data_IF_598955655680
#
_entry.id   IF_598955655680
#
_cell.length_a   1.000
_cell.length_b   1.000
_cell.length_c   1.000
_cell.angle_alpha   90.00
_cell.angle_beta   90.00
_cell.angle_gamma   90.00
#
_symmetry.space_group_name_H-M   'P 1'
#
loop_
_entity.id
_entity.type
_entity.pdbx_description
1 polymer ?
#
# COMPACT_ATOMS: atom_id res chain seq x y z
N UNK A 1 16.81 -4.13 -8.60
CA UNK A 1 15.98 -3.63 -8.21
C UNK A 1 16.23 -3.22 -6.91
N UNK A 2 16.46 -2.54 -6.39
CA UNK A 2 16.23 -1.88 -4.66
C UNK A 2 14.64 -2.23 -4.44
N UNK A 3 13.99 -2.44 -3.37
CA UNK A 3 13.04 -2.72 -2.59
C UNK A 3 13.16 -1.55 -1.84
N UNK A 4 11.66 -0.64 -1.81
CA UNK A 4 11.69 0.13 -1.04
C UNK A 4 10.07 0.60 -1.38
N UNK A 5 9.89 0.42 0.28
CA UNK A 5 8.35 0.69 1.24
C UNK A 5 8.64 1.95 1.38
N UNK A 6 8.13 2.94 1.07
CA UNK A 6 7.88 4.56 1.65
C UNK A 6 6.29 4.44 2.43
N UNK A 7 6.52 5.26 4.14
CA UNK A 7 5.78 4.85 4.41
C UNK A 7 5.60 6.81 5.42
N UNK A 8 4.25 6.91 5.31
CA UNK A 8 4.04 8.39 6.12
C UNK A 8 2.86 8.74 7.18
N UNK A 9 3.01 9.71 7.68
CA UNK A 9 2.49 9.76 9.37
C UNK A 9 1.68 11.22 9.53
N UNK A 10 1.00 12.06 9.33
CA UNK A 10 0.23 13.10 9.98
C UNK A 10 -0.13 13.38 11.38
N UNK A 11 0.80 13.80 11.98
CA UNK A 11 0.41 14.17 13.20
C UNK A 11 0.38 15.89 13.19
N UNK A 12 -0.92 16.25 14.03
CA UNK A 12 -1.02 17.89 14.08
C UNK A 12 -0.97 18.02 15.33
N UNK A 13 0.36 19.14 15.70
CA UNK A 13 0.28 19.86 16.48
C UNK A 13 1.67 20.52 16.51
N UNK A 14 1.63 22.08 15.78
CA UNK A 14 2.92 23.02 15.40
C UNK A 14 4.16 22.49 16.42
N UNK A 15 5.33 22.60 15.24
CA UNK A 15 6.48 23.13 15.42
C UNK A 15 6.89 22.39 14.43
N UNK A 16 7.72 23.06 13.14
CA UNK A 16 8.58 22.55 12.06
C UNK A 16 8.97 21.13 12.05
N UNK A 17 8.13 20.99 11.06
CA UNK A 17 7.80 18.64 11.31
C UNK A 17 8.60 18.61 9.89
N UNK A 18 9.57 18.43 10.44
CA UNK A 18 10.32 17.21 9.65
C UNK A 18 9.38 15.75 9.41
N UNK A 19 8.54 15.83 8.37
CA UNK A 19 7.99 15.09 7.75
C UNK A 19 9.14 13.52 7.60
N UNK A 20 8.89 12.40 8.67
CA UNK A 20 9.68 11.37 8.85
C UNK A 20 9.41 10.39 7.50
N UNK A 21 10.19 10.54 6.54
CA UNK A 21 10.31 9.58 5.79
C UNK A 21 10.86 8.52 6.20
N UNK A 22 10.46 7.11 6.61
CA UNK A 22 11.30 5.88 7.23
C UNK A 22 11.54 5.03 5.52
N UNK A 23 13.06 4.41 5.35
CA UNK A 23 12.81 3.36 4.41
C UNK A 23 13.11 2.26 5.31
N UNK A 24 12.40 0.99 4.93
CA UNK A 24 12.85 0.03 5.44
C UNK A 24 13.37 -0.96 4.20
N UNK A 25 14.44 -1.44 4.46
CA UNK A 25 14.95 -1.88 3.35
C UNK A 25 14.77 -3.74 3.70
N UNK A 26 14.75 -4.19 2.36
CA UNK A 26 14.91 -5.58 2.20
C UNK A 26 13.79 -6.53 3.47
N UNK A 27 12.53 -5.31 3.34
CA UNK A 27 11.16 -5.93 3.66
C UNK A 27 10.60 -7.30 3.34
N UNK A 28 11.09 -7.59 2.26
CA UNK A 28 9.74 -8.34 1.56
C UNK A 28 11.15 -9.66 0.52
N UNK A 29 11.08 -10.13 1.26
CA UNK A 29 12.10 -11.46 0.70
C UNK A 29 12.03 -11.38 -0.87
N UNK A 30 12.90 -11.72 -1.95
CA UNK A 30 12.97 -11.17 -3.42
C UNK A 30 11.89 -12.41 -3.75
N UNK A 31 11.55 -13.42 -3.15
CA UNK A 31 10.82 -14.82 -4.18
C UNK A 31 9.42 -14.49 -4.07
N UNK A 32 8.95 -13.48 -2.96
CA UNK A 32 7.34 -12.70 -2.92
C UNK A 32 7.91 -11.75 -3.53
N UNK A 33 8.56 -10.97 -3.97
CA UNK A 33 8.48 -9.89 -4.70
C UNK A 33 8.21 -10.69 -6.62
N UNK A 34 8.78 -11.90 -6.73
CA UNK A 34 8.58 -12.45 -7.66
C UNK A 34 7.13 -12.98 -8.40
N UNK A 35 6.65 -13.59 -6.89
CA UNK A 35 5.40 -14.02 -6.83
C UNK A 35 4.59 -12.82 -7.01
N UNK A 36 4.57 -11.90 -6.45
CA UNK A 36 3.51 -10.55 -6.71
C UNK A 36 3.93 -10.29 -7.83
N UNK A 37 4.99 -10.24 -8.30
CA UNK A 37 5.43 -9.40 -9.91
C UNK A 37 4.28 -10.11 -11.18
N UNK A 38 4.17 -11.76 -10.25
CA UNK A 38 3.69 -12.27 -11.29
C UNK A 38 2.14 -12.13 -11.51
N UNK A 39 1.82 -12.17 -10.22
CA UNK A 39 -0.17 -12.20 -9.66
C UNK A 39 -0.06 -10.85 -10.41
N UNK A 40 0.73 -9.41 -10.15
CA UNK A 40 0.28 -8.41 -10.86
C UNK A 40 -0.03 -8.75 -12.46
N UNK A 41 1.24 -8.94 -12.94
CA UNK A 41 1.48 -8.87 -14.45
C UNK A 41 0.13 -9.64 -15.23
N UNK A 42 -0.44 -10.88 -14.22
CA UNK A 42 -1.85 -12.15 -14.88
C UNK A 42 -2.79 -11.47 -14.22
N UNK A 43 -2.84 -10.02 -13.90
CA UNK A 43 -4.58 -9.71 -13.16
C UNK A 43 -4.47 -8.41 -12.76
N UNK A 44 -3.33 -7.63 -13.42
CA UNK A 44 -3.60 -6.07 -13.54
C UNK A 44 -5.09 -5.56 -14.40
N UNK A 45 -5.61 -4.44 -14.09
CA UNK A 45 -6.21 -3.64 -15.08
C UNK A 45 -5.75 -2.78 -15.00
N UNK A 46 -6.30 -1.66 -16.20
CA UNK A 46 -5.75 -0.63 -16.05
C UNK A 46 -6.41 0.68 -15.42
N UNK A 47 -5.84 1.00 -14.42
CA UNK A 47 -6.29 2.07 -13.67
C UNK A 47 -6.60 3.45 -13.79
N UNK A 48 -6.98 3.95 -13.14
CA UNK A 48 -7.41 5.46 -13.28
C UNK A 48 -6.71 6.42 -13.84
N UNK A 49 -5.32 6.22 -13.91
CA UNK A 49 -4.60 7.35 -14.70
C UNK A 49 -3.80 6.21 -15.94
N UNK A 50 -3.70 7.26 -17.39
CA UNK A 50 -2.82 6.64 -18.18
C UNK A 50 -1.76 6.06 -18.07
N UNK A 51 -1.21 4.83 -18.72
CA UNK A 51 0.18 3.87 -18.09
C UNK A 51 0.29 3.59 -17.06
N UNK A 52 -0.67 3.67 -16.13
CA UNK A 52 -1.11 3.35 -14.68
C UNK A 52 -1.54 1.93 -14.52
N UNK A 53 -0.78 0.42 -14.48
CA UNK A 53 -1.79 -0.51 -13.84
C UNK A 53 -2.04 -1.14 -12.54
N UNK A 54 -3.29 -1.80 -12.35
CA UNK A 54 -3.33 -1.89 -10.72
C UNK A 54 -4.36 -3.51 -10.91
N UNK A 55 -3.55 -4.00 -9.31
CA UNK A 55 -3.74 -4.98 -9.41
C UNK A 55 -4.78 -4.86 -7.50
N UNK A 56 -5.88 -4.45 -7.68
CA UNK A 56 -6.71 -4.94 -6.06
C UNK A 56 -7.02 -6.19 -5.57
N UNK A 57 -7.15 -5.97 -4.29
CA UNK A 57 -7.77 -7.55 -4.02
C UNK A 57 -8.99 -7.90 -4.25
N UNK A 58 -10.28 -6.83 -4.78
CA UNK A 58 -11.16 -7.06 -5.20
C UNK A 58 -11.19 -7.69 -6.42
N UNK A 59 -9.67 -7.15 -7.43
CA UNK A 59 -9.41 -8.17 -8.85
C UNK A 59 -9.42 -9.50 -8.42
N UNK A 60 -8.43 -10.15 -7.56
CA UNK A 60 -7.90 -11.28 -7.04
C UNK A 60 -9.07 -12.41 -6.78
N UNK A 61 -10.21 -11.36 -5.91
CA UNK A 61 -11.25 -12.10 -5.63
C UNK A 61 -12.09 -12.88 -6.59
N UNK A 62 -12.34 -11.69 -7.51
CA UNK A 62 -13.39 -12.01 -8.71
C UNK A 62 -12.22 -13.29 -10.18
N UNK A 63 -10.98 -13.37 -9.59
CA UNK A 63 -10.37 -14.95 -10.02
C UNK A 63 -11.17 -16.19 -9.54
N UNK A 64 -11.59 -15.87 -8.48
CA UNK A 64 -11.69 -17.38 -7.63
C UNK A 64 -10.70 -18.41 -7.15
N UNK A 65 -9.58 -17.56 -7.15
CA UNK A 65 -8.00 -18.61 -7.00
C UNK A 65 -7.76 -17.94 -5.67
N UNK A 66 -7.67 -18.78 -4.73
CA UNK A 66 -7.35 -18.32 -3.47
C UNK A 66 -5.65 -18.54 -3.06
N UNK A 67 -4.93 -18.90 -4.60
CA UNK A 67 -3.86 -18.89 -4.30
C UNK A 67 -2.90 -17.48 -4.90
N UNK A 68 -3.52 -17.08 -5.93
CA UNK A 68 -3.67 -15.38 -5.96
C UNK A 68 -3.70 -14.69 -4.57
N UNK A 69 -4.15 -14.79 -3.98
CA UNK A 69 -4.90 -13.87 -2.81
C UNK A 69 -3.65 -14.27 -1.72
N UNK A 70 -3.71 -15.12 -1.27
CA UNK A 70 -2.56 -15.58 -0.07
C UNK A 70 -1.34 -14.73 0.12
N UNK A 71 -0.44 -14.52 -1.24
CA UNK A 71 0.65 -13.81 -0.54
C UNK A 71 0.43 -12.50 0.27
N UNK A 72 -0.97 -11.81 -0.23
CA UNK A 72 -1.44 -10.28 0.62
C UNK A 72 -1.65 -10.37 1.79
N UNK A 73 -2.38 -11.92 2.49
CA UNK A 73 -2.94 -11.75 3.60
C UNK A 73 -1.66 -11.26 4.78
N UNK A 74 -0.71 -12.73 4.96
CA UNK A 74 0.84 -11.88 5.97
C UNK A 74 0.82 -11.08 5.52
N UNK A 75 1.16 -10.01 4.65
CA UNK A 75 1.67 -9.00 3.94
C UNK A 75 1.82 -8.20 4.04
N UNK A 76 0.35 -7.83 4.58
CA UNK A 76 -0.43 -6.62 4.67
C UNK A 76 -0.30 -6.41 6.35
N UNK A 77 -0.67 -7.51 7.14
CA UNK A 77 -0.57 -7.48 8.48
C UNK A 77 0.68 -7.11 9.01
N UNK A 78 1.92 -8.10 8.57
CA UNK A 78 3.24 -7.93 8.31
C UNK A 78 3.83 -6.03 8.12
N UNK A 79 2.94 -5.64 7.52
CA UNK A 79 3.48 -4.38 7.05
C UNK A 79 2.87 -2.97 7.69
N UNK A 80 1.77 -3.55 8.07
CA UNK A 80 1.04 -2.59 9.09
C UNK A 80 1.59 -2.07 10.22
N UNK A 81 1.60 -3.98 11.26
CA UNK A 81 2.93 -4.41 12.45
C UNK A 81 3.63 -3.31 12.51
N UNK A 82 4.67 -4.06 10.84
CA UNK A 82 6.07 -2.67 10.87
C UNK A 82 6.12 -1.22 10.69
N UNK A 83 4.94 -0.58 10.39
CA UNK A 83 5.00 0.75 10.07
C UNK A 83 4.30 1.09 12.07
N UNK A 84 3.46 0.39 12.58
CA UNK A 84 3.26 0.81 13.63
C UNK A 84 4.37 0.83 15.19
N UNK A 85 5.33 -0.25 14.87
CA UNK A 85 6.55 -0.03 15.27
C UNK A 85 7.59 0.96 15.20
N UNK A 86 7.77 1.08 13.81
CA UNK A 86 8.45 2.44 13.57
C UNK A 86 7.64 3.88 13.80
N UNK A 87 6.29 3.78 13.87
CA UNK A 87 6.17 5.24 14.71
C UNK A 87 5.02 5.08 15.99
N UNK A 88 5.95 4.03 16.04
CA UNK A 88 5.23 3.95 18.42
C UNK A 88 3.64 4.18 18.09
N UNK A 89 2.88 3.76 17.25
CA UNK A 89 1.96 3.84 16.86
C UNK A 89 0.79 2.21 16.73
N UNK A 90 1.48 1.73 18.13
CA UNK A 90 0.90 0.14 18.38
C UNK A 90 -1.08 -0.16 18.46
N UNK A 91 -1.38 -0.82 17.21
CA UNK A 91 -2.41 -1.16 17.35
C UNK A 91 -3.24 0.08 16.84
N UNK A 92 -3.43 1.36 15.97
CA UNK A 92 -4.01 2.40 16.03
C UNK A 92 -4.26 2.47 14.47
N UNK A 93 -3.40 1.65 13.66
CA UNK A 93 -3.72 1.65 12.06
C UNK A 93 -4.47 0.56 11.64
N UNK A 94 -5.19 0.64 10.88
CA UNK A 94 -5.93 0.15 10.01
C UNK A 94 -5.50 -0.21 8.55
N UNK A 95 -5.67 -0.76 7.71
CA UNK A 95 -5.54 -1.62 6.22
C UNK A 95 -6.26 -1.02 4.79
N UNK A 96 -6.85 0.02 5.22
CA UNK A 96 -7.53 0.64 3.94
C UNK A 96 -7.54 0.38 2.87
N UNK A 97 -6.35 -0.18 2.21
CA UNK A 97 -6.24 -0.47 0.67
C UNK A 97 -5.49 -1.14 1.07
N UNK A 98 -5.59 -2.13 -0.16
CA UNK A 98 -4.34 -3.07 -0.53
C UNK A 98 -4.39 -3.52 -1.98
N UNK A 99 -3.07 -2.61 -3.02
CA UNK A 99 -3.11 -3.33 -4.02
C UNK A 99 -1.47 -3.31 -4.62
N UNK A 100 -1.49 -3.73 -5.42
CA UNK A 100 -0.08 -3.40 -6.44
C UNK A 100 -0.35 -2.60 -7.76
N UNK A 101 0.42 -1.22 -7.90
CA UNK A 101 0.52 -0.62 -8.68
C UNK A 101 1.88 -0.53 -9.24
N UNK A 102 1.71 -0.73 -10.98
CA UNK A 102 2.64 -0.47 -12.07
C UNK A 102 2.54 0.64 -12.57
N UNK A 103 3.97 1.66 -13.00
CA UNK A 103 3.89 2.65 -13.90
C UNK A 103 4.78 2.31 -14.87
N UNK A 104 3.86 2.61 -16.56
CA UNK A 104 4.59 2.23 -17.68
C UNK A 104 5.23 3.09 -18.39
N UNK A 105 5.72 2.92 -19.28
CA UNK A 105 6.36 4.35 -20.12
C UNK A 105 5.25 5.57 -20.12
N UNK A 106 5.50 6.70 -19.84
CA UNK A 106 4.36 8.22 -20.21
C UNK A 106 3.63 7.90 -19.01
N UNK A 107 3.41 7.11 -17.83
CA UNK A 107 2.79 7.77 -16.47
C UNK A 107 3.52 8.70 -16.27
N UNK A 108 2.45 9.17 -15.08
CA UNK A 108 2.73 10.07 -14.47
C UNK A 108 2.12 10.33 -13.48
N UNK A 109 2.05 11.87 -12.58
CA UNK A 109 1.58 11.81 -11.52
C UNK A 109 1.82 12.94 -11.10
N UNK A 110 0.88 14.36 -10.67
CA UNK A 110 1.12 15.10 -10.32
C UNK A 110 1.54 15.20 -9.04
N UNK A 111 2.09 16.38 -8.13
CA UNK A 111 1.93 16.46 -6.41
C UNK A 111 0.46 16.53 -5.92
N UNK A 112 0.24 15.40 -5.02
CA UNK A 112 -0.82 15.39 -4.39
C UNK A 112 -0.63 14.70 -3.38
N UNK A 113 -1.65 14.86 -2.11
CA UNK A 113 -1.30 14.52 -0.72
C UNK A 113 -2.15 13.26 -0.84
N UNK A 114 -2.03 11.73 -0.07
CA UNK A 114 -2.82 10.83 0.34
C UNK A 114 -3.68 11.18 1.78
N UNK A 115 -4.32 12.84 1.61
CA UNK A 115 -5.25 13.05 2.75
C UNK A 115 -6.55 12.98 2.86
N UNK A 116 -7.29 11.94 3.55
CA UNK A 116 -8.07 11.32 3.80
C UNK A 116 -9.46 12.33 3.71
N UNK A 117 -9.65 12.43 2.47
CA UNK A 117 -11.52 13.44 2.16
C UNK A 117 -12.05 12.74 3.22
N UNK A 118 -13.18 13.86 3.21
CA UNK A 118 -14.40 14.12 4.31
C UNK A 118 -15.35 13.36 4.25
N UNK A 119 -15.19 12.00 3.06
CA UNK A 119 -15.94 10.86 3.03
C UNK A 119 -15.48 9.59 4.21
N UNK A 120 -14.18 9.75 4.85
CA UNK A 120 -13.69 8.80 5.31
C UNK A 120 -14.14 9.43 7.06
N UNK A 121 -14.63 10.43 7.17
CA UNK A 121 -15.40 10.97 9.22
C UNK A 121 -16.45 9.45 9.28
N UNK A 122 -16.84 9.00 8.63
CA UNK A 122 -17.44 8.17 8.76
C UNK A 122 -17.29 6.79 9.75
N UNK A 123 -15.99 6.45 9.67
CA UNK A 123 -14.96 5.38 10.19
C UNK A 123 -14.46 5.70 11.59
N UNK A 124 -15.31 6.82 12.17
CA UNK A 124 -15.09 6.92 13.36
C UNK A 124 -15.56 6.15 14.02
N UNK A 125 -16.75 5.18 13.37
CA UNK A 125 -17.53 4.27 14.58
C UNK A 125 -17.15 2.77 14.55
N UNK A 126 -15.94 2.78 14.52
CA UNK A 126 -15.34 1.07 14.67
C UNK A 126 -14.17 1.20 15.38
N UNK A 127 -15.13 0.76 16.67
CA UNK A 127 -14.48 0.20 17.98
C UNK A 127 -14.21 -1.35 17.71
#
# INVERSE_FOLDING_TARGET
WPQTTILWSENHASMEHSHPRHIIRNFLPLDLCKELEFIHRSNCTVGYRPHVFSTTLSHLIATNCAHLIMPFIPLRENLKEKVEEVFGCEYELFVEFTGLISWTKGASIGWHSDDNRPYLRQRDFTL
#
